data_IF_555835933583
#
_entry.id   IF_555835933583
#
_cell.length_a   1.000
_cell.length_b   1.000
_cell.length_c   1.000
_cell.angle_alpha   90.00
_cell.angle_beta   90.00
_cell.angle_gamma   90.00
#
_symmetry.space_group_name_H-M   'P 1'
#
loop_
_entity.id
_entity.type
_entity.pdbx_description
1 polymer ?
#
# COMPACT_ATOMS: atom_id res chain seq x y z
N UNK A 1 -21.64 -4.79 0.49
CA UNK A 1 -20.23 -3.82 0.52
C UNK A 1 -19.95 -3.14 1.78
N UNK A 2 -18.85 -2.41 1.58
CA UNK A 2 -18.49 -1.56 3.13
C UNK A 2 -19.66 -0.54 3.20
N UNK A 3 -20.21 0.38 2.56
CA UNK A 3 -20.93 1.17 3.11
C UNK A 3 -22.36 1.06 2.74
N UNK A 4 -22.81 -1.07 2.74
CA UNK A 4 -24.49 -0.72 3.22
C UNK A 4 -24.75 -0.42 3.62
N UNK A 5 -24.77 -0.62 5.09
CA UNK A 5 -25.37 0.03 5.90
C UNK A 5 -25.69 1.56 6.28
N UNK A 6 -24.95 2.08 5.70
CA UNK A 6 -24.85 3.24 6.00
C UNK A 6 -25.76 4.01 4.74
N UNK A 7 -26.23 3.27 3.50
CA UNK A 7 -26.98 3.27 2.82
C UNK A 7 -28.40 3.19 2.49
N UNK A 8 -29.10 1.88 3.07
CA UNK A 8 -29.89 1.26 2.70
C UNK A 8 -30.84 2.43 4.03
N UNK A 9 -30.85 2.81 4.46
CA UNK A 9 -31.58 3.75 5.56
C UNK A 9 -32.25 4.87 4.79
N UNK A 10 -31.45 5.61 3.91
CA UNK A 10 -30.90 6.69 3.35
C UNK A 10 -31.29 7.09 1.54
N UNK A 11 -31.25 5.84 1.11
CA UNK A 11 -31.61 5.65 -0.45
C UNK A 11 -32.00 4.32 -0.91
N UNK A 12 -32.75 4.33 -2.00
CA UNK A 12 -33.06 3.39 -2.77
C UNK A 12 -32.31 2.61 -3.64
N UNK A 13 -31.58 3.27 -4.22
CA UNK A 13 -30.50 2.26 -4.91
C UNK A 13 -28.97 3.11 -4.71
N UNK A 14 -27.74 1.93 -4.46
CA UNK A 14 -26.99 2.61 -4.86
C UNK A 14 -26.04 2.15 -5.97
N UNK A 15 -25.23 2.70 -6.81
CA UNK A 15 -24.55 2.36 -8.37
C UNK A 15 -22.92 2.85 -7.61
N UNK A 16 -22.16 1.68 -7.21
CA UNK A 16 -20.95 2.15 -7.27
C UNK A 16 -20.30 1.56 -8.53
N UNK A 17 -19.99 2.55 -9.38
CA UNK A 17 -19.12 2.84 -10.86
C UNK A 17 -17.43 2.39 -10.48
N UNK A 18 -17.12 1.61 -11.34
CA UNK A 18 -15.36 0.72 -11.56
C UNK A 18 -15.60 0.61 -12.62
N UNK A 19 -14.24 0.79 -13.21
CA UNK A 19 -13.50 0.47 -14.60
C UNK A 19 -13.61 -1.20 -14.60
N UNK A 20 -13.63 -1.57 -13.56
CA UNK A 20 -13.15 -3.16 -13.41
C UNK A 20 -14.77 -4.17 -12.92
N UNK A 21 -15.60 -3.37 -11.76
CA UNK A 21 -16.66 -3.99 -11.55
C UNK A 21 -17.53 -3.58 -11.13
N UNK A 22 -18.36 -2.82 -11.71
CA UNK A 22 -19.53 -2.02 -10.86
C UNK A 22 -20.77 -2.52 -10.22
N UNK A 23 -20.86 -2.17 -8.84
CA UNK A 23 -21.92 -2.83 -7.70
C UNK A 23 -23.04 -2.01 -8.21
N UNK A 24 -23.87 -2.66 -7.62
CA UNK A 24 -25.88 -1.90 -6.94
C UNK A 24 -25.94 -2.59 -6.57
N UNK A 25 -26.27 -2.07 -5.32
CA UNK A 25 -26.94 -2.24 -4.33
C UNK A 25 -28.03 -3.51 -3.98
N UNK A 26 -29.23 -3.21 -4.84
CA UNK A 26 -30.36 -3.64 -4.49
C UNK A 26 -30.53 -5.57 -4.89
N UNK A 27 -29.44 -5.47 -5.59
CA UNK A 27 -29.41 -6.68 -6.28
C UNK A 27 -27.84 -7.59 -5.89
N UNK A 28 -26.52 -6.69 -5.13
CA UNK A 28 -26.16 -7.23 -4.17
C UNK A 28 -26.20 -8.50 -3.11
N UNK A 29 -25.63 -9.01 -2.71
CA UNK A 29 -25.92 -9.67 -1.08
C UNK A 29 -25.97 -9.31 -0.38
N UNK A 30 -25.61 -7.97 -0.26
CA UNK A 30 -25.58 -6.56 0.98
C UNK A 30 -27.06 -6.01 1.02
N UNK A 31 -27.42 -5.90 -0.10
CA UNK A 31 -28.58 -5.16 0.00
C UNK A 31 -29.52 -6.27 0.13
N UNK A 32 -29.62 -7.27 -0.57
CA UNK A 32 -30.24 -8.52 0.17
C UNK A 32 -30.43 -8.92 1.58
N UNK A 33 -29.33 -8.73 2.22
CA UNK A 33 -29.39 -9.33 3.60
C UNK A 33 -29.89 -8.28 4.37
N UNK A 34 -29.75 -7.04 3.96
CA UNK A 34 -30.54 -5.72 4.34
C UNK A 34 -31.81 -5.42 3.88
N UNK A 35 -32.78 -6.07 3.25
CA UNK A 35 -34.09 -5.79 2.44
C UNK A 35 -34.10 -4.84 1.85
N UNK A 36 -33.42 -4.65 1.54
CA UNK A 36 -32.96 -3.68 0.13
C UNK A 36 -34.21 -4.09 -0.96
N UNK A 37 -35.20 -3.02 -1.20
CA UNK A 37 -36.22 -3.20 -2.40
C UNK A 37 -35.55 -3.28 -3.44
N UNK A 38 -35.93 -4.40 -4.62
CA UNK A 38 -35.33 -4.50 -5.74
C UNK A 38 -36.18 -2.82 -6.33
N UNK A 39 -35.41 -2.27 -7.03
CA UNK A 39 -35.66 -0.76 -8.04
C UNK A 39 -35.79 -0.83 -9.14
N UNK A 40 -35.42 -2.22 -9.88
CA UNK A 40 -36.16 -2.62 -11.28
C UNK A 40 -34.65 -1.78 -12.32
N UNK A 41 -33.80 -1.31 -11.48
CA UNK A 41 -32.71 -0.79 -12.28
C UNK A 41 -32.21 -1.83 -13.75
N UNK A 42 -31.64 -1.23 -14.61
CA UNK A 42 -30.62 -2.12 -15.56
C UNK A 42 -29.55 -1.77 -15.67
N UNK A 43 -28.09 -2.65 -15.59
CA UNK A 43 -27.15 -1.98 -16.06
C UNK A 43 -26.32 -2.11 -17.08
N UNK A 44 -26.33 -1.63 -18.43
CA UNK A 44 -25.82 -1.91 -19.28
C UNK A 44 -24.11 -2.08 -19.86
N UNK A 45 -23.96 -3.65 -19.04
CA UNK A 45 -22.83 -4.09 -19.02
C UNK A 45 -23.14 -5.78 -19.05
N UNK A 46 -22.03 -6.74 -18.70
CA UNK A 46 -21.87 -8.21 -18.49
C UNK A 46 -21.97 -8.72 -17.28
N UNK A 47 -23.10 -8.86 -16.52
CA UNK A 47 -23.50 -9.58 -15.61
C UNK A 47 -22.59 -10.75 -14.88
N UNK A 48 -22.01 -10.67 -13.74
CA UNK A 48 -21.38 -11.42 -13.61
C UNK A 48 -21.75 -12.53 -12.35
N UNK A 49 -22.53 -11.66 -11.33
CA UNK A 49 -23.01 -12.02 -10.08
C UNK A 49 -24.22 -11.24 -9.73
N UNK A 50 -25.12 -11.23 -8.89
CA UNK A 50 -26.16 -10.37 -8.69
C UNK A 50 -25.37 -9.22 -7.66
N UNK A 51 -25.84 -8.07 -8.65
CA UNK A 51 -25.26 -6.53 -8.68
C UNK A 51 -23.78 -6.64 -8.62
N UNK A 52 -23.55 -7.19 -9.49
CA UNK A 52 -21.59 -7.03 -10.04
C UNK A 52 -21.85 -7.43 -11.55
N UNK A 53 -21.35 -6.27 -12.32
CA UNK A 53 -21.44 -6.00 -13.74
C UNK A 53 -19.96 -5.52 -14.36
N UNK A 54 -19.67 -6.11 -15.10
CA UNK A 54 -18.10 -5.71 -15.59
C UNK A 54 -18.15 -5.05 -17.13
N UNK A 55 -17.31 -4.55 -17.79
CA UNK A 55 -17.63 -3.84 -18.78
C UNK A 55 -18.73 -2.95 -19.25
N UNK A 56 -18.83 -1.77 -18.06
CA UNK A 56 -19.72 -1.34 -18.36
C UNK A 56 -19.66 -0.10 -18.95
N UNK A 57 -17.84 0.61 -19.03
CA UNK A 57 -17.23 1.11 -19.70
C UNK A 57 -15.97 0.75 -20.26
N UNK A 58 -15.38 1.40 -20.98
CA UNK A 58 -13.75 1.22 -20.99
C UNK A 58 -12.64 1.86 -20.21
N UNK A 59 -12.15 1.46 -19.72
CA UNK A 59 -10.75 2.06 -18.76
C UNK A 59 -10.16 3.42 -19.41
N UNK A 60 -10.44 4.75 -18.61
CA UNK A 60 -10.25 6.03 -18.74
C UNK A 60 -9.86 6.93 -17.46
N UNK A 61 -9.99 8.24 -17.91
CA UNK A 61 -9.68 9.54 -16.89
C UNK A 61 -11.17 10.12 -15.69
N UNK A 62 -12.02 9.23 -16.57
CA UNK A 62 -13.38 9.83 -15.87
C UNK A 62 -14.02 9.11 -14.97
N UNK A 63 -15.26 9.07 -14.81
CA UNK A 63 -15.97 7.94 -13.64
C UNK A 63 -15.46 6.80 -13.30
N UNK A 64 -14.61 6.63 -12.04
CA UNK A 64 -14.38 5.53 -11.19
C UNK A 64 -13.30 4.51 -12.47
N UNK A 65 -12.54 5.45 -12.75
CA UNK A 65 -11.30 5.26 -13.55
C UNK A 65 -12.07 4.43 -14.90
N UNK A 66 -13.17 4.94 -15.26
CA UNK A 66 -13.69 4.83 -16.64
C UNK A 66 -13.47 5.74 -18.04
N UNK A 67 -13.88 5.30 -19.07
CA UNK A 67 -13.58 6.68 -20.47
C UNK A 67 -15.44 7.50 -20.52
N UNK A 68 -15.90 7.61 -19.21
CA UNK A 68 -17.13 8.54 -18.98
C UNK A 68 -17.23 9.01 -18.09
N UNK A 69 -18.18 10.50 -18.59
CA UNK A 69 -18.30 11.84 -17.24
C UNK A 69 -19.18 11.65 -17.09
N UNK A 70 -20.34 11.43 -17.76
CA UNK A 70 -22.14 11.00 -17.40
C UNK A 70 -22.05 9.33 -16.53
N UNK A 71 -22.45 9.45 -15.24
CA UNK A 71 -22.81 7.82 -14.71
C UNK A 71 -23.53 7.14 -15.22
N UNK A 72 -25.13 7.97 -15.82
CA UNK A 72 -25.78 7.31 -16.48
C UNK A 72 -25.63 6.86 -17.72
N UNK A 73 -24.79 7.04 -18.53
CA UNK A 73 -24.29 6.27 -19.39
C UNK A 73 -24.23 4.46 -19.64
N UNK A 74 -24.21 4.01 -18.13
CA UNK A 74 -24.16 2.73 -17.50
C UNK A 74 -25.31 2.35 -17.68
N UNK A 75 -26.72 3.17 -17.07
CA UNK A 75 -27.67 2.46 -17.57
C UNK A 75 -28.58 2.67 -18.29
N UNK A 76 -29.63 1.42 -18.26
CA UNK A 76 -30.33 0.91 -19.23
C UNK A 76 -31.84 1.74 -19.01
N UNK A 77 -32.69 1.58 -19.37
CA UNK A 77 -34.48 1.80 -19.35
C UNK A 77 -34.91 0.88 -17.99
N UNK A 78 -35.25 1.56 -16.64
CA UNK A 78 -35.40 0.84 -15.22
C UNK A 78 -36.75 -0.15 -15.55
N UNK A 79 -37.04 -0.71 -15.39
CA UNK A 79 -38.43 -1.66 -15.56
C UNK A 79 -39.77 -1.13 -14.81
N UNK A 80 -40.46 -1.16 -15.50
CA UNK A 80 -41.72 0.09 -14.79
C UNK A 80 -42.38 -1.04 -13.99
N UNK A 81 -42.73 -1.84 -14.50
CA UNK A 81 -42.87 -3.10 -12.99
C UNK A 81 -42.67 -3.29 -11.69
N UNK A 82 -41.62 -2.61 -11.82
CA UNK A 82 -40.64 -2.53 -10.33
C UNK A 82 -40.47 -1.32 -9.57
N UNK A 83 -39.75 -0.51 -10.67
CA UNK A 83 -40.02 0.76 -10.19
C UNK A 83 -40.71 1.79 -10.04
N UNK A 84 -40.37 3.12 -9.55
CA UNK A 84 -41.91 3.90 -9.05
C UNK A 84 -41.16 5.53 -9.37
N UNK A 85 -41.77 6.20 -9.42
CA UNK A 85 -41.69 7.50 -9.47
C UNK A 85 -41.14 7.96 -7.90
N UNK A 86 -40.14 8.65 -7.79
CA UNK A 86 -39.32 9.11 -6.84
C UNK A 86 -38.83 8.34 -5.73
N UNK A 87 -37.96 6.98 -6.52
CA UNK A 87 -37.42 6.36 -6.53
C UNK A 87 -36.06 7.21 -6.18
N UNK A 88 -35.15 7.10 -5.12
CA UNK A 88 -33.83 7.35 -5.12
C UNK A 88 -32.50 7.16 -5.48
N UNK A 89 -31.76 7.19 -5.93
CA UNK A 89 -30.82 6.85 -6.81
C UNK A 89 -29.26 7.50 -6.20
N UNK A 90 -28.50 6.76 -5.45
CA UNK A 90 -27.08 7.15 -5.29
C UNK A 90 -25.84 6.50 -6.58
N UNK A 91 -25.28 7.57 -7.54
CA UNK A 91 -24.30 7.23 -8.06
C UNK A 91 -23.22 7.65 -7.59
N UNK A 92 -22.21 6.92 -7.24
CA UNK A 92 -20.84 6.96 -6.72
C UNK A 92 -19.55 6.34 -7.23
N UNK A 93 -18.32 7.06 -7.46
CA UNK A 93 -16.93 6.19 -7.74
C UNK A 93 -16.84 5.31 -7.04
N UNK A 94 -15.56 4.53 -6.87
CA UNK A 94 -15.07 3.60 -5.65
C UNK A 94 -14.14 4.38 -4.95
N UNK A 95 -13.51 5.51 -5.69
CA UNK A 95 -12.60 6.38 -4.95
C UNK A 95 -13.73 7.54 -4.60
N UNK A 96 -14.91 7.75 -4.53
CA UNK A 96 -15.81 8.63 -3.98
C UNK A 96 -15.78 10.00 -4.15
N UNK A 97 -14.66 10.47 -5.40
CA UNK A 97 -14.05 11.54 -5.59
C UNK A 97 -15.31 11.59 -6.39
N UNK A 98 -15.66 11.21 -7.27
CA UNK A 98 -17.41 11.54 -8.60
C UNK A 98 -18.58 10.95 -7.48
N UNK A 99 -19.21 11.47 -7.35
CA UNK A 99 -20.94 10.77 -6.95
C UNK A 99 -22.03 12.29 -7.47
N UNK A 100 -23.08 11.62 -7.88
CA UNK A 100 -24.34 12.52 -8.46
C UNK A 100 -25.80 11.90 -8.01
N UNK A 101 -26.38 12.52 -7.16
CA UNK A 101 -27.95 12.07 -6.34
C UNK A 101 -28.74 12.33 -7.53
N UNK A 102 -29.63 11.17 -7.52
CA UNK A 102 -30.79 11.37 -8.90
C UNK A 102 -32.14 11.08 -8.03
N UNK A 103 -33.13 11.72 -8.87
CA UNK A 103 -34.43 11.16 -8.70
C UNK A 103 -35.24 10.43 -9.80
N UNK A 104 -36.20 9.70 -9.33
CA UNK A 104 -36.74 8.99 -10.93
C UNK A 104 -37.92 10.22 -11.07
N UNK A 105 -38.18 10.66 -12.40
CA UNK A 105 -39.47 11.63 -12.79
C UNK A 105 -40.53 10.40 -12.75
N UNK A 106 -42.00 11.38 -13.18
CA UNK A 106 -43.02 10.53 -13.59
C UNK A 106 -43.07 9.39 -14.61
N UNK A 107 -41.46 9.41 -15.29
CA UNK A 107 -41.63 8.44 -16.83
C UNK A 107 -40.47 7.84 -16.71
N UNK A 108 -39.72 8.10 -15.48
CA UNK A 108 -38.69 6.88 -14.72
C UNK A 108 -37.36 7.17 -15.17
N UNK A 109 -37.43 8.28 -15.61
CA UNK A 109 -35.82 9.16 -15.78
C UNK A 109 -35.57 9.93 -14.76
N UNK A 110 -33.98 9.54 -14.43
CA UNK A 110 -33.38 9.54 -13.62
C UNK A 110 -33.12 11.03 -13.70
N UNK A 111 -33.49 12.18 -12.64
CA UNK A 111 -33.29 13.77 -12.63
C UNK A 111 -32.41 14.10 -11.66
N UNK A 112 -31.08 14.79 -12.00
CA UNK A 112 -30.55 15.21 -11.22
C UNK A 112 -30.84 16.13 -9.83
N UNK A 113 -30.72 15.24 -8.74
CA UNK A 113 -31.01 16.36 -7.56
C UNK A 113 -29.54 16.74 -6.30
N UNK A 114 -30.46 17.71 -5.49
CA UNK A 114 -28.88 17.68 -4.38
C UNK A 114 -28.80 16.70 -3.40
N UNK A 115 -27.57 16.40 -3.42
CA UNK A 115 -27.12 15.05 -2.87
C UNK A 115 -27.56 15.49 -1.10
N UNK A 116 -28.64 14.53 -0.20
CA UNK A 116 -28.94 14.63 1.25
C UNK A 116 -27.39 14.58 1.67
N UNK A 117 -27.94 15.58 3.22
CA UNK A 117 -26.54 15.45 4.20
C UNK A 117 -26.74 14.29 4.72
N UNK A 118 -27.48 13.28 4.78
CA UNK A 118 -27.60 12.09 5.55
C UNK A 118 -26.76 11.08 4.70
N UNK A 119 -26.39 11.10 3.45
CA UNK A 119 -25.54 10.59 2.52
C UNK A 119 -24.21 10.95 2.41
N UNK A 120 -23.95 12.51 2.37
CA UNK A 120 -22.45 13.34 2.21
C UNK A 120 -21.74 12.71 3.31
N UNK A 121 -21.43 12.47 4.75
CA UNK A 121 -20.57 11.48 5.23
C UNK A 121 -20.22 10.13 4.68
N UNK A 122 -21.23 9.70 4.52
CA UNK A 122 -20.82 7.64 3.64
C UNK A 122 -19.72 8.15 2.29
N UNK A 123 -20.33 9.23 1.31
CA UNK A 123 -19.46 9.68 0.00
C UNK A 123 -17.82 10.42 0.59
N UNK A 124 -18.07 11.15 1.73
CA UNK A 124 -16.61 11.47 2.14
C UNK A 124 -15.79 10.64 2.55
N UNK A 125 -16.34 9.80 3.58
CA UNK A 125 -15.56 7.98 4.11
C UNK A 125 -14.91 7.82 2.69
N UNK A 126 -15.93 7.31 1.78
CA UNK A 126 -15.22 6.95 0.43
C UNK A 126 -14.16 7.17 0.06
N UNK A 127 -14.00 9.13 -0.21
CA UNK A 127 -13.11 9.26 -0.53
C UNK A 127 -11.73 9.10 0.16
N UNK A 128 -12.13 9.16 1.65
CA UNK A 128 -10.90 9.51 2.98
C UNK A 128 -10.27 7.97 3.23
N UNK A 129 -11.09 6.98 2.52
CA UNK A 129 -10.81 5.77 2.89
C UNK A 129 -9.36 4.85 1.42
N UNK A 130 -9.57 6.21 0.46
CA UNK A 130 -8.85 5.95 -1.00
C UNK A 130 -7.28 6.16 -0.26
N UNK A 131 -6.31 5.51 0.22
CA UNK A 131 -4.96 6.12 0.00
C UNK A 131 -4.01 6.07 -0.76
N UNK A 132 -2.94 6.45 -1.16
CA UNK A 132 -1.82 6.46 -2.39
C UNK A 132 -1.67 4.78 -1.84
N UNK A 133 -1.22 3.44 -3.26
CA UNK A 133 -0.80 2.76 -3.59
C UNK A 133 0.74 3.12 -3.38
N UNK A 134 1.38 2.63 -2.40
CA UNK A 134 2.90 2.94 -2.45
C UNK A 134 2.89 1.03 -2.43
N UNK A 135 4.77 1.05 -3.08
CA UNK A 135 5.43 0.03 -3.44
C UNK A 135 6.37 -0.05 -2.76
N UNK A 136 7.07 -0.93 -1.53
CA UNK A 136 7.87 -0.94 -0.64
C UNK A 136 9.06 -2.11 -1.15
N UNK A 137 10.23 -2.00 -1.22
CA UNK A 137 11.02 -3.03 -1.53
C UNK A 137 11.68 -2.89 -0.61
N UNK A 138 11.76 -4.17 0.21
CA UNK A 138 13.15 -5.26 1.09
C UNK A 138 14.05 -5.37 0.55
N UNK A 139 14.95 -5.70 0.77
CA UNK A 139 16.25 -6.53 0.20
C UNK A 139 16.42 -7.06 1.66
N UNK A 140 16.52 -8.68 1.46
CA UNK A 140 16.88 -9.54 2.24
C UNK A 140 18.00 -10.23 1.93
N UNK A 141 19.45 -10.78 2.70
CA UNK A 141 20.50 -11.38 2.37
C UNK A 141 21.39 -12.13 3.51
N UNK A 142 21.79 -12.99 3.43
CA UNK A 142 22.65 -13.85 3.92
C UNK A 142 24.16 -13.35 3.66
N UNK A 143 25.07 -12.99 5.16
CA UNK A 143 26.04 -12.86 5.28
C UNK A 143 26.87 -14.40 5.44
N UNK A 144 27.24 -14.84 3.90
CA UNK A 144 27.92 -15.96 3.72
C UNK A 144 29.44 -16.09 4.26
N UNK A 145 30.03 -17.51 4.57
CA UNK A 145 30.95 -18.00 4.98
C UNK A 145 32.32 -16.89 4.62
N UNK A 146 32.26 -16.95 3.02
CA UNK A 146 33.58 -16.20 2.49
C UNK A 146 33.66 -14.91 2.96
N UNK A 147 32.29 -14.29 2.94
CA UNK A 147 32.31 -12.42 3.19
C UNK A 147 32.59 -12.74 4.40
N UNK A 148 32.04 -13.37 5.30
CA UNK A 148 32.91 -13.46 7.00
C UNK A 148 34.42 -13.44 7.12
N UNK A 149 35.03 -14.52 6.12
CA UNK A 149 36.49 -14.74 6.69
C UNK A 149 37.17 -13.48 5.79
N UNK A 150 36.30 -12.38 5.20
CA UNK A 150 37.14 -11.29 4.50
C UNK A 150 37.02 -10.46 5.24
N UNK A 151 36.26 -10.39 6.34
CA UNK A 151 36.21 -9.36 7.64
C UNK A 151 37.30 -10.01 8.81
N UNK A 152 37.53 -11.17 8.77
CA UNK A 152 37.91 -11.75 10.79
C UNK A 152 38.12 -13.28 9.95
N UNK A 153 39.62 -13.54 10.79
CA UNK A 153 40.43 -15.04 10.33
C UNK A 153 38.89 -16.23 10.71
N UNK A 154 37.90 -15.69 11.89
CA UNK A 154 37.35 -16.72 12.08
C UNK A 154 35.89 -16.04 11.70
N UNK A 155 35.31 -16.91 11.06
CA UNK A 155 33.50 -16.17 10.27
C UNK A 155 32.75 -16.30 11.42
N UNK A 156 33.02 -17.49 11.97
CA UNK A 156 31.71 -17.50 13.86
C UNK A 156 31.97 -16.40 14.38
N UNK A 157 33.20 -16.04 15.42
CA UNK A 157 33.07 -14.99 15.87
C UNK A 157 32.52 -13.70 15.52
N UNK A 158 32.58 -13.20 14.45
CA UNK A 158 31.55 -12.27 13.64
C UNK A 158 30.11 -12.39 13.49
N UNK A 159 29.87 -13.47 13.86
CA UNK A 159 28.55 -14.00 13.79
C UNK A 159 28.32 -13.91 15.52
N UNK A 160 29.03 -14.36 16.41
CA UNK A 160 28.72 -14.18 17.49
C UNK A 160 28.81 -12.77 18.16
N UNK A 161 29.83 -11.83 17.75
CA UNK A 161 29.57 -10.34 17.90
C UNK A 161 28.25 -10.05 17.36
N UNK A 162 27.63 -9.85 16.20
CA UNK A 162 26.88 -9.37 15.78
C UNK A 162 25.17 -9.76 16.70
N UNK A 163 25.51 -11.25 17.11
CA UNK A 163 24.43 -11.37 17.76
C UNK A 163 24.06 -11.00 19.40
N UNK A 164 25.64 -10.80 19.63
CA UNK A 164 25.53 -10.27 20.92
C UNK A 164 25.83 -8.50 21.19
N UNK A 165 25.42 -7.86 20.06
CA UNK A 165 25.32 -6.66 19.57
C UNK A 165 26.66 -5.77 20.00
N UNK A 166 27.65 -6.55 19.92
CA UNK A 166 29.17 -5.98 19.93
C UNK A 166 29.51 -5.34 18.70
N UNK A 167 29.01 -5.88 17.49
CA UNK A 167 29.09 -5.37 16.53
C UNK A 167 28.00 -4.90 15.57
N UNK A 168 27.61 -3.43 15.33
CA UNK A 168 26.27 -3.29 14.47
C UNK A 168 26.53 -3.28 12.85
N UNK A 169 25.40 -3.51 12.27
CA UNK A 169 25.41 -4.15 10.82
C UNK A 169 24.80 -3.14 10.40
N UNK A 170 24.96 -2.49 8.94
CA UNK A 170 24.46 -1.48 8.29
C UNK A 170 24.29 -2.25 6.80
N UNK A 171 23.40 -2.03 6.10
CA UNK A 171 23.74 -1.49 4.49
C UNK A 171 23.78 -0.34 4.13
N UNK A 172 24.75 0.01 3.20
CA UNK A 172 24.67 1.61 2.56
C UNK A 172 24.26 2.53 4.04
N UNK A 173 25.02 2.44 4.80
CA UNK A 173 24.72 3.64 5.59
C UNK A 173 23.35 3.11 6.30
N UNK A 174 21.93 2.13 5.97
CA UNK A 174 20.43 2.41 6.13
C UNK A 174 20.89 1.50 7.37
N UNK A 175 19.90 1.60 8.54
CA UNK A 175 19.13 0.64 9.34
C UNK A 175 18.98 -0.79 9.06
N UNK A 176 19.62 -2.01 9.44
CA UNK A 176 19.59 -3.25 8.89
C UNK A 176 18.67 -3.98 10.06
N UNK A 177 17.53 -4.92 9.91
CA UNK A 177 17.10 -5.79 10.39
C UNK A 177 17.69 -6.73 10.33
N UNK A 178 18.49 -7.35 11.82
CA UNK A 178 19.06 -8.29 11.79
C UNK A 178 18.26 -9.86 12.08
N UNK A 179 17.95 -10.77 11.36
CA UNK A 179 17.01 -12.07 11.53
C UNK A 179 17.67 -13.11 12.55
N UNK A 180 16.61 -13.58 13.66
CA UNK A 180 17.14 -14.58 14.51
C UNK A 180 17.54 -15.61 14.14
N UNK A 181 18.07 -16.63 15.10
CA UNK A 181 18.61 -17.33 14.24
C UNK A 181 20.11 -17.64 14.36
N UNK A 182 20.57 -18.67 13.34
CA UNK A 182 22.28 -19.09 12.89
C UNK A 182 22.95 -18.25 12.19
N UNK A 183 24.04 -17.71 12.00
CA UNK A 183 24.72 -17.21 10.65
C UNK A 183 23.96 -15.20 10.70
N UNK A 184 24.36 -14.08 10.19
CA UNK A 184 23.99 -13.11 9.96
C UNK A 184 23.04 -13.10 8.50
N UNK A 185 21.86 -12.92 8.85
CA UNK A 185 20.87 -12.09 7.73
C UNK A 185 20.36 -11.45 8.06
N UNK A 186 20.31 -10.01 7.10
CA UNK A 186 20.32 -8.99 7.40
C UNK A 186 18.95 -9.08 5.65
N UNK A 187 17.91 -7.70 6.99
CA UNK A 187 16.55 -6.94 6.01
C UNK A 187 17.01 -5.64 6.41
N UNK A 188 16.91 -4.91 4.77
CA UNK A 188 16.86 -3.39 4.79
C UNK A 188 15.91 -2.95 4.29
N UNK A 189 15.15 -1.82 4.27
CA UNK A 189 14.70 -1.08 3.40
C UNK A 189 15.42 -0.65 2.49
N UNK A 190 15.16 -0.24 0.90
CA UNK A 190 15.85 -0.15 0.23
C UNK A 190 15.78 1.43 -0.13
N UNK A 191 14.68 1.85 -0.12
CA UNK A 191 14.36 3.79 -0.05
C UNK A 191 15.18 4.23 1.00
N UNK A 192 15.86 3.54 2.08
CA UNK A 192 16.81 4.12 3.24
C UNK A 192 18.01 4.18 2.64
N UNK A 193 18.39 3.05 1.86
CA UNK A 193 19.90 3.05 0.89
C UNK A 193 20.23 4.18 -0.31
N UNK A 194 21.06 4.84 -0.13
CA UNK A 194 21.84 5.67 -1.24
C UNK A 194 21.13 5.46 -2.88
N UNK A 195 20.66 5.67 -3.40
CA UNK A 195 20.34 5.43 -4.73
C UNK A 195 21.76 5.16 -5.43
N UNK A 196 21.53 3.62 -6.34
CA UNK A 196 22.85 3.16 -6.66
C UNK A 196 24.19 1.96 -5.99
N UNK A 197 23.38 1.79 -4.64
CA UNK A 197 23.95 1.08 -3.67
C UNK A 197 24.46 -0.41 -3.63
N UNK A 198 23.66 -0.76 -5.46
CA UNK A 198 24.02 -2.40 -5.18
C UNK A 198 24.51 -2.51 -6.20
N UNK A 199 25.54 -3.55 -6.56
CA UNK A 199 26.01 -4.16 -8.00
C UNK A 199 25.68 -5.37 -8.25
N UNK A 200 25.95 -5.94 -9.18
CA UNK A 200 26.09 -7.34 -9.70
C UNK A 200 27.28 -7.87 -10.30
N UNK A 201 27.78 -9.11 -10.54
CA UNK A 201 28.83 -9.70 -11.11
C UNK A 201 28.07 -10.56 -12.14
N UNK A 202 28.68 -11.11 -13.28
CA UNK A 202 28.42 -11.75 -14.02
C UNK A 202 27.92 -13.42 -13.59
N UNK A 203 28.32 -13.61 -12.43
CA UNK A 203 28.10 -14.66 -11.90
C UNK A 203 26.84 -14.33 -10.97
N UNK A 204 25.86 -15.15 -11.09
CA UNK A 204 24.38 -14.55 -10.83
C UNK A 204 24.39 -14.59 -9.41
N UNK A 205 25.17 -13.43 -8.76
CA UNK A 205 24.98 -13.26 -7.55
C UNK A 205 25.27 -11.11 -7.18
N UNK A 206 24.02 -10.98 -6.21
CA UNK A 206 24.41 -9.20 -5.90
C UNK A 206 25.68 -9.04 -5.06
N UNK A 207 25.59 -7.73 -5.23
CA UNK A 207 26.46 -7.31 -4.47
C UNK A 207 25.82 -6.13 -3.69
N UNK A 208 26.13 -6.49 -2.35
CA UNK A 208 25.46 -5.68 -1.20
C UNK A 208 26.23 -4.86 -0.62
N UNK A 209 26.13 -3.78 -0.38
CA UNK A 209 26.62 -2.95 0.53
C UNK A 209 26.88 -3.34 2.43
N UNK A 210 27.01 -4.55 2.81
CA UNK A 210 26.72 -4.45 3.79
C UNK A 210 28.18 -4.19 4.90
N UNK A 211 28.15 -3.44 5.86
CA UNK A 211 28.95 -2.82 6.27
C UNK A 211 28.79 -3.48 8.38
N UNK A 212 30.23 -3.76 8.95
CA UNK A 212 30.53 -4.40 10.19
C UNK A 212 30.86 -3.21 11.12
N UNK A 213 30.46 -2.45 12.26
CA UNK A 213 31.20 -1.11 12.94
C UNK A 213 30.95 -1.62 14.39
N UNK A 214 32.34 -1.63 14.51
CA UNK A 214 32.73 -1.95 16.10
C UNK A 214 34.00 -0.83 16.28
N UNK A 215 34.21 -1.29 17.86
CA UNK A 215 35.19 -0.46 18.40
C UNK A 215 36.85 -1.23 17.75
N UNK A 216 38.00 -0.73 17.50
CA UNK A 216 38.71 -1.13 16.97
C UNK A 216 39.73 -3.17 17.70
N UNK A 217 39.39 -2.37 19.32
CA UNK A 217 39.81 -3.55 20.34
C UNK A 217 39.02 -4.54 19.99
N UNK A 218 37.49 -4.35 19.85
CA UNK A 218 36.56 -5.58 19.48
C UNK A 218 37.04 -6.01 18.55
N UNK A 219 37.33 -5.42 17.09
CA UNK A 219 37.73 -6.06 16.25
C UNK A 219 39.01 -6.60 16.08
N UNK A 220 39.95 -6.26 16.76
CA UNK A 220 40.92 -7.42 17.25
C UNK A 220 40.82 -8.51 17.89
N UNK A 221 40.21 -8.07 18.91
CA UNK A 221 39.66 -9.68 19.82
C UNK A 221 38.63 -10.40 19.41
N UNK A 222 38.21 -9.92 17.65
CA UNK A 222 37.60 -11.33 17.57
C UNK A 222 38.42 -11.73 15.62
N UNK A 223 40.00 -11.34 15.83
CA UNK A 223 40.80 -12.06 14.90
C UNK A 223 40.55 -11.51 13.71
N UNK A 224 40.37 -9.73 13.92
CA UNK A 224 40.15 -8.83 12.21
C UNK A 224 41.57 -8.93 11.72
N UNK A 225 41.60 -8.30 10.29
CA UNK A 225 42.41 -8.69 9.99
C UNK A 225 43.57 -7.40 10.31
N UNK A 226 44.20 -7.14 11.09
CA UNK A 226 44.63 -5.91 11.34
C UNK A 226 45.64 -5.53 11.07
N UNK A 227 46.32 -6.36 9.79
CA UNK A 227 47.26 -5.25 8.43
C UNK A 227 46.36 -4.60 7.99
N UNK A 228 44.96 -4.58 7.68
CA UNK A 228 44.38 -4.21 6.17
C UNK A 228 43.45 -2.73 7.40
N UNK A 229 43.79 -2.48 8.25
CA UNK A 229 42.89 -1.29 9.03
C UNK A 229 44.24 0.14 8.71
N UNK A 230 43.05 0.89 8.48
CA UNK A 230 43.98 2.49 7.75
C UNK A 230 42.86 3.09 8.50
N UNK A 231 43.26 4.63 8.36
CA UNK A 231 42.20 5.68 9.74
C UNK A 231 41.39 6.38 8.26
N UNK A 232 40.53 6.75 8.91
CA UNK A 232 39.35 7.89 8.34
C UNK A 232 40.42 8.79 7.65
N UNK A 233 41.29 9.32 8.11
CA UNK A 233 42.03 10.59 6.88
C UNK A 233 43.18 10.04 6.35
N UNK A 234 43.50 8.60 6.62
CA UNK A 234 44.57 8.26 5.41
C UNK A 234 43.32 8.12 4.00
N UNK A 235 41.94 7.35 4.11
CA UNK A 235 41.07 6.85 2.91
C UNK A 235 40.13 8.31 2.59
N UNK A 236 40.13 9.24 3.27
CA UNK A 236 39.65 10.55 3.48
C UNK A 236 39.85 11.46 1.38
N UNK A 237 41.04 11.16 0.98
CA UNK A 237 40.86 11.91 -0.21
C UNK A 237 40.45 10.49 -0.99
N UNK A 238 40.64 9.44 -1.11
CA UNK A 238 40.36 8.45 -2.25
C UNK A 238 38.39 7.83 -2.39
N UNK A 239 37.88 8.85 -1.20
CA UNK A 239 36.28 8.66 -0.82
C UNK A 239 36.03 9.93 -2.44
N UNK A 240 34.77 9.16 -3.46
CA UNK A 240 34.31 10.00 -4.62
C UNK A 240 32.87 10.55 -4.09
N UNK A 241 31.81 9.87 -3.09
CA UNK A 241 31.33 10.11 -2.80
C UNK A 241 30.69 9.91 -0.92
N UNK A 242 30.23 11.48 -0.46
CA UNK A 242 30.03 11.19 0.40
C UNK A 242 28.70 11.70 0.93
N UNK A 243 27.73 10.76 1.40
CA UNK A 243 25.76 11.15 1.99
C UNK A 243 25.92 10.56 3.16
N UNK A 244 25.07 11.25 3.89
CA UNK A 244 24.48 11.36 5.00
C UNK A 244 23.07 10.52 4.94
N UNK A 245 23.07 9.34 5.19
CA UNK A 245 22.02 8.65 4.94
C UNK A 245 20.98 9.29 6.62
N UNK A 246 20.39 9.82 6.48
CA UNK A 246 19.44 10.12 7.52
C UNK A 246 18.42 9.53 7.25
N UNK A 247 18.69 8.52 8.06
CA UNK A 247 17.20 7.71 8.30
C UNK A 247 16.22 8.46 8.25
N UNK A 248 15.30 7.64 7.01
CA UNK A 248 13.67 8.11 7.09
C UNK A 248 12.81 7.56 8.32
N UNK A 249 11.84 8.62 8.67
CA UNK A 249 11.07 8.40 9.80
C UNK A 249 11.51 7.81 11.26
N UNK A 250 11.95 8.05 12.17
CA UNK A 250 12.03 7.12 13.65
C UNK A 250 11.04 5.51 13.21
N UNK A 251 11.42 4.42 13.25
CA UNK A 251 11.00 3.04 12.86
C UNK A 251 9.87 3.46 13.60
N UNK A 252 8.23 3.08 13.07
CA UNK A 252 7.37 3.26 13.62
C UNK A 252 6.82 2.75 15.04
N UNK A 253 7.45 1.49 15.49
CA UNK A 253 7.72 0.37 16.70
C UNK A 253 8.80 1.24 17.45
N UNK A 254 9.13 2.48 17.45
CA UNK A 254 10.18 2.76 18.34
C UNK A 254 9.42 3.70 19.47
N UNK A 255 9.59 2.88 20.92
CA UNK A 255 9.17 3.32 22.01
C UNK A 255 8.80 4.79 22.02
N UNK A 256 9.64 6.17 21.78
CA UNK A 256 9.38 7.33 21.72
C UNK A 256 8.18 7.79 20.73
N UNK A 257 7.56 7.01 19.72
CA UNK A 257 6.87 7.08 18.49
C UNK A 257 5.36 7.04 19.79
N UNK A 258 5.02 6.12 20.37
CA UNK A 258 3.77 5.91 21.60
C UNK A 258 3.55 6.78 22.10
N UNK A 259 3.00 7.41 21.85
CA UNK A 259 1.89 8.45 22.87
C UNK A 259 1.19 7.97 24.14
N UNK A 260 1.60 6.75 24.65
CA UNK A 260 0.82 6.49 25.51
C UNK A 260 1.08 7.11 26.90
N UNK A 261 1.17 7.99 27.14
CA UNK A 261 1.14 9.13 28.72
C UNK A 261 0.02 8.28 29.22
N UNK A 262 0.63 7.68 30.50
CA UNK A 262 -0.10 6.93 31.88
C UNK A 262 -1.32 6.84 31.66
N UNK A 263 -1.98 5.52 31.88
CA UNK A 263 -3.00 4.90 33.07
C UNK A 263 -2.12 4.53 34.01
#
# INVERSE_FOLDING_TARGET
GMFAMQWAPHVDEVVVVDDHITGVLSEHQAGKLLDVKPTGIKILGRRSTPGRYFQVAEPGTGWGGTDIDDPLRILGDFKPAVAWPGLTLLMVSTTGEQSAYFVLDDVLKPQLAPLPDSLRESVGRITENCEPSLTSVMFMGGAGGSLRAGVTENPVRLTRSVKQAITHVSCGGAKAYIWPGGGITVMVDVLDMPTNSFGYVPTPALVAPIEFTLRLEDYKNLGGHMGSVRSLSEIAPDVERRLSTEGRDPWPLDAANFKWEGE
#
